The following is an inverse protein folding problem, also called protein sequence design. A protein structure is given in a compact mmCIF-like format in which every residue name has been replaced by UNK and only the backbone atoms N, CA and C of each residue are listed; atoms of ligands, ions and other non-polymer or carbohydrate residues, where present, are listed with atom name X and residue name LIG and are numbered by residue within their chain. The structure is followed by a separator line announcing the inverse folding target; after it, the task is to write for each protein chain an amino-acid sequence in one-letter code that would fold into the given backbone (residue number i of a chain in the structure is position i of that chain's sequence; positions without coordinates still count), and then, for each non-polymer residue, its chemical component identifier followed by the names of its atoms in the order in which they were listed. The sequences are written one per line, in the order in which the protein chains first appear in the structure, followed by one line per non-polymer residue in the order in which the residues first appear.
data_IF_473414140483
#
_entry.id   IF_473414140483
#
_cell.length_a   1.000
_cell.length_b   1.000
_cell.length_c   1.000
_cell.angle_alpha   90.00
_cell.angle_beta   90.00
_cell.angle_gamma   90.00
#
_symmetry.space_group_name_H-M   'P 1'
#
loop_
_entity.id
_entity.type
_entity.pdbx_description
1 polymer ?
#
# COMPACT_ATOMS: atom_id res chain seq x y z
N UNK A 1 -13.57 13.28 7.11
CA UNK A 1 -14.58 12.21 6.70
C UNK A 1 -15.46 11.75 7.62
N UNK A 2 -16.34 11.19 7.58
CA UNK A 2 -17.24 10.45 8.59
C UNK A 2 -17.00 9.09 8.63
N UNK A 3 -17.33 8.73 10.20
CA UNK A 3 -16.52 7.71 10.60
C UNK A 3 -17.48 6.37 10.07
N UNK A 4 -18.46 6.42 9.20
CA UNK A 4 -18.61 5.17 8.65
C UNK A 4 -18.10 4.97 7.07
N UNK A 5 -17.42 5.55 6.70
CA UNK A 5 -16.61 5.41 5.15
C UNK A 5 -15.09 4.57 5.90
N UNK A 6 -14.74 4.74 6.72
CA UNK A 6 -13.71 4.18 6.67
C UNK A 6 -13.81 2.52 7.98
N UNK A 7 -15.23 2.27 8.20
CA UNK A 7 -14.94 1.01 8.99
C UNK A 7 -15.08 0.92 10.41
N UNK A 8 -15.11 0.10 11.17
CA UNK A 8 -14.79 -0.07 12.84
C UNK A 8 -13.17 0.35 12.87
N UNK A 9 -12.47 0.86 12.32
CA UNK A 9 -10.75 1.14 12.34
C UNK A 9 -11.05 1.84 13.51
N UNK A 10 -10.65 1.38 14.30
CA UNK A 10 -10.18 1.63 15.99
C UNK A 10 -8.81 2.58 15.91
N UNK A 11 -7.87 2.10 15.14
CA UNK A 11 -6.70 2.36 15.05
C UNK A 11 -5.69 2.55 13.53
N UNK A 12 -4.88 3.86 13.65
CA UNK A 12 -3.97 3.41 12.22
C UNK A 12 -3.40 1.49 12.03
N UNK A 13 -3.17 1.20 10.89
CA UNK A 13 -3.00 0.19 10.56
C UNK A 13 -1.88 0.04 10.78
N UNK A 14 -0.53 0.85 10.81
CA UNK A 14 0.95 1.10 10.82
C UNK A 14 1.28 1.30 12.10
N UNK A 15 0.57 2.07 13.04
CA UNK A 15 1.20 2.75 14.32
C UNK A 15 -0.14 2.73 15.45
N UNK A 16 0.49 3.37 16.75
CA UNK A 16 -0.73 3.32 17.57
C UNK A 16 -1.54 4.66 17.21
N UNK A 17 -1.80 5.29 16.73
CA UNK A 17 -2.56 6.67 16.91
C UNK A 17 -3.92 5.50 16.41
N UNK A 18 -4.87 6.57 17.18
CA UNK A 18 -6.47 5.95 17.31
C UNK A 18 -7.23 6.90 17.10
N UNK A 19 -6.90 8.54 17.05
CA UNK A 19 -7.59 10.01 16.86
C UNK A 19 -8.42 9.36 15.48
N UNK A 20 -10.08 9.17 15.71
CA UNK A 20 -10.25 9.22 14.07
C UNK A 20 -10.28 10.41 13.00
N UNK A 21 -10.17 11.73 13.73
CA UNK A 21 -10.03 12.72 12.90
C UNK A 21 -8.31 12.86 12.16
N UNK A 22 -7.86 11.93 12.40
CA UNK A 22 -6.88 11.85 12.22
C UNK A 22 -6.46 10.65 11.08
N UNK A 23 -7.61 10.36 11.06
CA UNK A 23 -7.24 9.05 9.91
C UNK A 23 -7.98 9.10 8.76
N UNK A 24 -7.32 8.25 7.48
CA UNK A 24 -7.45 8.88 6.24
C UNK A 24 -7.57 6.99 5.66
N UNK A 25 -8.49 7.06 4.52
CA UNK A 25 -8.31 6.02 4.19
C UNK A 25 -7.21 5.96 2.80
N UNK A 26 -6.14 4.83 2.49
CA UNK A 26 -5.00 4.31 2.35
C UNK A 26 -5.41 3.32 1.34
N UNK A 27 -5.03 3.05 0.03
CA UNK A 27 -5.26 2.22 -1.38
C UNK A 27 -3.92 1.93 -1.29
N UNK A 28 -3.19 0.89 -0.71
CA UNK A 28 -1.93 0.39 -1.28
C UNK A 28 -1.84 -0.37 -2.90
N UNK A 29 -3.04 -0.49 -3.64
CA UNK A 29 -2.62 -0.46 -4.61
C UNK A 29 -3.62 0.14 -5.81
N UNK A 30 -3.31 1.76 -5.08
CA UNK A 30 -4.11 3.04 -5.64
C UNK A 30 -5.43 2.28 -6.05
N UNK A 31 -6.58 3.36 -5.78
CA UNK A 31 -8.16 3.34 -5.95
C UNK A 31 -8.21 2.44 -7.37
N UNK A 32 -8.05 3.16 -8.43
CA UNK A 32 -8.05 2.84 -9.60
C UNK A 32 -7.91 1.59 -9.78
N UNK A 33 -6.90 0.72 -9.50
CA UNK A 33 -6.61 -0.92 -9.79
C UNK A 33 -7.69 -1.41 -9.12
N UNK A 34 -7.87 -1.29 -7.61
CA UNK A 34 -8.55 -2.07 -6.34
C UNK A 34 -9.09 -0.79 -5.58
N UNK A 35 -10.21 -0.83 -5.52
CA UNK A 35 -11.26 -0.23 -4.82
C UNK A 35 -11.77 -0.88 -3.22
N UNK A 36 -11.47 -1.98 -3.55
CA UNK A 36 -11.64 -2.66 -2.04
C UNK A 36 -10.35 -3.00 -1.50
N UNK A 37 -9.67 -3.36 -1.96
CA UNK A 37 -8.08 -2.99 -0.91
C UNK A 37 -7.96 -1.98 -0.57
N UNK A 38 -8.37 -1.64 0.86
CA UNK A 38 -8.31 -0.24 1.70
C UNK A 38 -7.94 -0.79 3.32
N UNK A 39 -7.39 0.33 3.32
CA UNK A 39 -7.47 -0.11 5.56
C UNK A 39 -7.14 1.45 6.08
N UNK A 40 -7.17 1.79 7.31
CA UNK A 40 -7.61 2.96 7.80
C UNK A 40 -5.79 3.14 8.03
N UNK A 41 -5.40 4.62 7.86
CA UNK A 41 -3.96 4.68 8.10
C UNK A 41 -4.13 6.33 9.05
N UNK A 42 -3.02 6.95 9.63
CA UNK A 42 -3.21 8.14 10.01
C UNK A 42 -2.82 8.57 8.88
N UNK A 43 -3.12 10.44 9.04
CA UNK A 43 -2.22 11.56 8.10
C UNK A 43 -1.11 11.43 7.77
N UNK A 44 -0.30 10.86 8.69
CA UNK A 44 1.20 10.98 8.41
C UNK A 44 2.06 9.88 7.93
N UNK A 45 1.10 8.48 8.56
CA UNK A 45 1.32 7.43 8.02
C UNK A 45 1.13 7.23 6.70
N UNK A 46 0.05 7.66 5.98
CA UNK A 46 -0.79 7.98 4.92
C UNK A 46 0.31 8.93 3.62
N UNK A 47 1.09 9.88 4.02
CA UNK A 47 2.00 10.64 3.76
C UNK A 47 3.18 10.66 3.31
N UNK A 48 3.39 9.55 4.29
CA UNK A 48 4.57 8.44 4.33
C UNK A 48 4.76 7.76 3.08
N UNK A 49 3.80 6.36 3.24
CA UNK A 49 3.42 5.70 1.75
C UNK A 49 3.22 6.48 0.74
N UNK A 50 2.80 7.67 0.12
CA UNK A 50 2.44 8.20 -0.97
C UNK A 50 3.93 8.92 -1.49
N UNK A 51 4.26 9.31 -0.27
CA UNK A 51 5.98 9.71 -0.66
C UNK A 51 6.84 8.88 -1.38
N UNK A 52 6.60 7.61 -0.49
CA UNK A 52 7.70 6.19 -0.68
C UNK A 52 7.39 5.88 -2.49
N UNK A 53 5.54 5.30 -2.61
CA UNK A 53 5.24 4.93 -3.68
C UNK A 53 5.96 6.43 -4.93
N UNK A 54 5.21 7.62 -5.11
CA UNK A 54 5.49 8.78 -5.87
C UNK A 54 7.40 8.42 -6.30
N UNK A 55 8.85 8.65 -4.95
CA UNK A 55 9.44 8.69 -5.31
C UNK A 55 9.66 6.91 -6.19
N UNK A 56 9.18 6.51 -6.22
CA UNK A 56 9.11 4.57 -6.75
C UNK A 56 8.69 4.68 -8.19
N UNK A 57 7.58 5.62 -8.46
CA UNK A 57 7.49 6.20 -10.07
C UNK A 57 6.11 5.21 -9.87
N UNK A 58 5.21 4.41 -8.79
CA UNK A 58 4.49 3.45 -8.79
C UNK A 58 3.34 4.29 -8.92
N UNK A 59 2.86 5.53 -8.81
CA UNK A 59 1.83 6.07 -8.77
C UNK A 59 1.39 7.27 -9.86
N UNK A 60 0.49 7.33 -10.59
CA UNK A 60 0.39 8.34 -11.53
C UNK A 60 -0.15 9.81 -11.46
N UNK A 61 0.36 10.10 -9.70
CA UNK A 61 0.12 11.48 -8.68
C UNK A 61 0.77 12.64 -10.18
N UNK A 62 -0.30 13.62 -10.69
CA UNK A 62 0.32 14.33 -11.71
C UNK A 62 0.13 14.29 -12.73
N UNK A 63 -0.04 12.73 -13.48
CA UNK A 63 -0.34 12.57 -14.54
C UNK A 63 -1.37 12.38 -15.15
N UNK A 64 -1.88 13.16 -15.40
CA UNK A 64 -3.36 13.53 -15.91
C UNK A 64 -4.01 12.77 -17.69
N UNK A 65 -3.21 12.41 -18.28
CA UNK A 65 -3.26 11.82 -19.44
C UNK A 65 -2.83 10.62 -19.60
N UNK A 66 -2.07 9.38 -18.61
CA UNK A 66 -1.59 8.52 -18.67
C UNK A 66 -2.30 7.19 -19.14
N UNK A 67 -3.17 6.89 -20.22
CA UNK A 67 -3.48 5.72 -20.33
C UNK A 67 -2.57 4.46 -20.38
N UNK A 68 -3.13 3.59 -19.64
CA UNK A 68 -2.36 2.06 -19.33
C UNK A 68 -3.08 1.30 -20.20
N UNK A 69 -2.20 0.21 -20.26
CA UNK A 69 -2.53 -1.06 -20.98
C UNK A 69 -2.96 -2.20 -19.66
N UNK A 70 -3.97 -2.72 -19.99
CA UNK A 70 -4.14 -3.96 -18.69
C UNK A 70 -2.98 -4.18 -18.18
N UNK A 71 -2.03 -4.50 -19.56
CA UNK A 71 -0.63 -5.25 -18.64
C UNK A 71 0.32 -4.09 -17.81
N UNK A 72 0.02 -3.15 -18.37
CA UNK A 72 1.24 -2.09 -17.63
C UNK A 72 0.32 -1.94 -16.24
N UNK A 73 -1.21 -2.00 -15.94
CA UNK A 73 -1.88 -1.68 -14.71
C UNK A 73 -1.46 -2.81 -14.33
N UNK A 74 -1.71 -4.29 -14.37
CA UNK A 74 -1.13 -5.69 -13.79
C UNK A 74 0.27 -5.54 -13.14
N UNK A 75 1.13 -4.89 -14.14
CA UNK A 75 2.53 -4.65 -13.56
C UNK A 75 2.65 -3.75 -12.59
N UNK A 76 2.03 -2.51 -12.88
CA UNK A 76 1.82 -1.62 -11.82
C UNK A 76 1.55 -2.03 -9.88
N UNK A 77 -0.20 -2.69 -10.07
CA UNK A 77 -0.29 -3.15 -9.19
C UNK A 77 0.67 -3.93 -8.73
N UNK A 78 1.11 -5.09 -9.00
CA UNK A 78 2.21 -6.28 -8.74
C UNK A 78 3.58 -5.44 -7.64
N UNK A 79 3.96 -4.27 -8.87
CA UNK A 79 4.99 -3.75 -7.76
C UNK A 79 4.32 -2.70 -6.73
N UNK A 80 3.59 -2.70 -6.82
CA UNK A 80 2.08 -1.81 -5.74
C UNK A 80 1.99 -2.52 -4.46
N UNK A 81 1.88 -3.69 -4.76
CA UNK A 81 1.70 -4.70 -3.48
C UNK A 81 2.87 -5.26 -3.02
N UNK A 82 4.05 -5.02 -3.67
CA UNK A 82 5.39 -5.60 -3.57
C UNK A 82 5.67 -4.44 -2.25
N UNK A 83 5.80 -3.32 -2.90
CA UNK A 83 5.99 -2.08 -2.00
C UNK A 83 5.23 -1.96 -0.63
N UNK A 84 3.38 -2.63 -0.27
CA UNK A 84 3.22 -2.85 1.00
C UNK A 84 3.50 -4.05 1.30
N UNK A 85 3.81 -4.76 0.61
CA UNK A 85 4.51 -6.03 1.66
C UNK A 85 5.70 -5.70 2.45
N UNK A 86 6.62 -5.05 2.12
CA UNK A 86 7.75 -4.71 2.36
C UNK A 86 7.75 -3.58 3.57
N UNK A 87 6.37 -2.61 3.61
CA UNK A 87 6.29 -1.88 4.37
C UNK A 87 5.65 -2.56 5.52
N UNK A 88 4.63 -3.23 5.28
CA UNK A 88 4.04 -4.24 6.25
C UNK A 88 5.20 -5.08 6.80
N UNK A 89 6.17 -5.71 6.34
CA UNK A 89 7.79 -6.11 7.16
C UNK A 89 8.87 -5.38 7.79
N UNK A 90 8.51 -4.12 7.62
CA UNK A 90 9.32 -3.09 8.76
C UNK A 90 8.34 -2.45 9.98
N UNK A 91 7.18 -2.54 9.63
CA UNK A 91 5.97 -2.54 11.03
C UNK A 91 5.28 -4.14 11.38
N UNK A 92 6.01 -4.99 11.40
CA UNK A 92 5.62 -6.27 11.81
C UNK A 92 5.82 -6.21 13.11
N UNK A 93 5.21 -6.21 14.55
CA UNK A 93 5.62 -6.20 16.11
C UNK A 93 4.90 -7.41 16.18
N UNK A 94 5.26 -8.74 15.92
CA UNK A 94 4.54 -9.89 16.65
C UNK A 94 5.70 -10.59 17.09
N UNK A 95 5.51 -11.88 17.41
CA UNK A 95 6.43 -12.79 17.89
C UNK A 95 6.30 -14.19 16.95
N UNK A 96 7.44 -14.64 16.62
CA UNK A 96 8.20 -14.12 16.15
C UNK A 96 8.32 -13.15 14.87
N UNK A 97 8.63 -11.79 14.81
CA UNK A 97 9.06 -11.48 13.85
C UNK A 97 9.01 -11.48 12.59
N UNK A 98 10.49 -12.13 13.03
CA UNK A 98 11.59 -12.12 11.66
C UNK A 98 10.61 -12.93 11.14
N UNK A 99 10.01 -14.07 11.09
CA UNK A 99 9.56 -14.99 10.54
C UNK A 99 8.23 -14.90 9.68
N UNK A 100 7.63 -13.52 9.92
CA UNK A 100 6.70 -12.95 8.95
C UNK A 100 7.08 -11.95 8.43
N UNK A 101 8.20 -11.34 8.44
CA UNK A 101 8.83 -10.15 7.91
C UNK A 101 9.64 -10.88 6.88
N UNK A 102 10.33 -11.82 7.02
CA UNK A 102 10.95 -13.06 6.26
C UNK A 102 10.17 -13.10 5.09
N UNK A 103 8.34 -13.73 5.77
CA UNK A 103 7.74 -14.15 4.20
C UNK A 103 7.42 -12.96 3.48
N UNK A 104 7.09 -12.24 3.85
CA UNK A 104 6.62 -10.50 3.54
C UNK A 104 7.93 -10.32 2.34
N UNK A 105 8.85 -10.26 2.47
CA UNK A 105 10.19 -9.43 1.89
C UNK A 105 10.04 -10.75 0.44
N UNK A 106 9.90 -12.03 1.37
CA UNK A 106 9.98 -13.35 -0.32
C UNK A 106 8.98 -12.93 -0.77
N UNK A 107 8.01 -12.49 -0.57
CA UNK A 107 6.46 -12.58 -1.32
C UNK A 107 6.77 -11.21 -2.38
N UNK A 108 6.99 -10.01 -1.45
CA UNK A 108 7.60 -8.90 -2.62
C UNK A 108 8.14 -9.02 -3.64
N UNK A 109 9.52 -9.81 -2.98
CA UNK A 109 10.51 -10.18 -4.09
C UNK A 109 9.90 -11.17 -5.13
N UNK A 110 8.91 -12.09 -5.15
CA UNK A 110 8.28 -12.95 -6.03
C UNK A 110 7.43 -12.27 -6.76
N UNK A 111 7.03 -11.13 -6.22
CA UNK A 111 5.47 -10.19 -6.98
C UNK A 111 6.62 -8.98 -7.66
N UNK A 112 7.58 -8.83 -7.50
CA UNK A 112 8.88 -8.39 -8.73
C UNK A 112 9.18 -8.85 -9.57
N UNK A 113 9.38 -9.80 -9.47
CA UNK A 113 10.15 -11.44 -10.43
C UNK A 113 8.58 -11.27 -11.62
N UNK A 114 7.26 -11.41 -11.02
CA UNK A 114 6.42 -12.05 -11.97
C UNK A 114 6.05 -9.96 -12.95
N UNK A 115 6.46 -9.20 -11.63
CA UNK A 115 6.06 -7.89 -12.75
C UNK A 115 6.77 -7.87 -13.49
N UNK A 116 8.34 -8.02 -13.34
CA UNK A 116 9.39 -7.92 -14.46
C UNK A 116 9.19 -8.83 -15.70
N UNK A 117 8.61 -10.20 -15.28
CA UNK A 117 7.96 -10.79 -16.14
C UNK A 117 6.70 -10.45 -17.27
N UNK A 118 6.34 -8.92 -16.94
CA UNK A 118 5.15 -8.72 -17.54
C UNK A 118 5.82 -7.35 -18.30
N UNK A 119 7.25 -7.11 -18.34
CA UNK A 119 7.88 -5.63 -19.00
C UNK A 119 7.62 -6.62 -20.85
#
# INVERSE_FOLDING_TARGET
MRRKQLGYATRCFYCSESDIYCLEEDHPVSFELDRDFKRAVCRNCHRKLEAARDIRKLTKNGQHNVIESERQALQRYLHLLAEDQETIAEHVFTTPPELIATALQKTAASLRRKAQALS
#
